data_IF_563991343553
#
_entry.id   IF_563991343553
#
_cell.length_a   1.000
_cell.length_b   1.000
_cell.length_c   1.000
_cell.angle_alpha   90.00
_cell.angle_beta   90.00
_cell.angle_gamma   90.00
#
_symmetry.space_group_name_H-M   'P 1'
#
loop_
_entity.id
_entity.type
_entity.pdbx_description
1 polymer ?
#
# COMPACT_ATOMS: atom_id res chain seq x y z
N UNK A 1 -3.58 11.56 12.58
CA UNK A 1 -3.58 10.44 12.34
C UNK A 1 -4.27 10.01 11.00
N UNK A 2 -3.86 9.67 9.99
CA UNK A 2 -3.99 9.66 8.41
C UNK A 2 -3.90 8.16 8.09
N UNK A 3 -4.68 7.52 7.80
CA UNK A 3 -5.65 6.88 7.08
C UNK A 3 -5.44 6.27 5.63
N UNK A 4 -5.42 5.59 5.05
CA UNK A 4 -5.60 5.62 3.46
C UNK A 4 -6.11 4.09 3.63
N UNK A 5 -7.43 3.64 1.94
CA UNK A 5 -7.77 2.82 2.05
C UNK A 5 -7.16 2.17 0.64
N UNK A 6 -6.28 0.80 0.47
CA UNK A 6 -5.42 0.34 -0.06
C UNK A 6 -6.38 -1.00 -0.96
N UNK A 7 -6.49 -1.35 -2.10
CA UNK A 7 -7.33 -2.41 -2.59
C UNK A 7 -6.80 -3.59 -2.43
N UNK A 8 -6.92 -4.64 -1.96
CA UNK A 8 -6.30 -5.85 -2.36
C UNK A 8 -7.47 -7.31 -2.79
N UNK A 9 -6.55 -8.16 -3.51
CA UNK A 9 -7.76 -9.52 -3.74
C UNK A 9 -8.06 -10.15 -2.82
N UNK A 10 -8.00 -9.87 -1.77
CA UNK A 10 -8.03 -10.63 -0.42
C UNK A 10 -8.96 -9.91 0.51
N UNK A 11 -9.10 -8.82 0.42
CA UNK A 11 -9.48 -7.60 1.31
C UNK A 11 -9.14 -6.20 0.81
N UNK A 12 -9.79 -5.50 1.09
CA UNK A 12 -9.01 -3.94 1.30
C UNK A 12 -8.48 -3.64 2.82
N UNK A 13 -6.98 -3.16 2.67
CA UNK A 13 -6.43 -2.78 4.18
C UNK A 13 -7.33 -1.03 4.18
N UNK A 14 -7.33 -1.43 5.37
CA UNK A 14 -7.01 0.74 5.89
C UNK A 14 -5.75 1.05 6.88
N UNK A 15 -5.15 1.39 6.50
CA UNK A 15 -3.97 1.07 6.30
C UNK A 15 -3.29 3.01 7.23
N UNK A 16 -2.82 3.21 8.74
CA UNK A 16 -2.14 3.92 8.61
C UNK A 16 -0.87 4.60 8.09
N UNK A 17 -0.90 5.80 7.40
CA UNK A 17 -0.08 6.05 6.12
C UNK A 17 1.51 6.62 6.88
N UNK A 18 1.61 6.78 8.29
CA UNK A 18 2.77 6.90 9.05
C UNK A 18 3.51 5.37 9.37
N UNK A 19 3.02 4.44 8.94
CA UNK A 19 3.51 3.59 9.15
C UNK A 19 3.87 2.49 7.76
N UNK A 20 3.85 3.33 6.80
CA UNK A 20 4.36 2.74 5.42
C UNK A 20 6.31 3.28 5.58
N UNK A 21 6.47 2.00 5.34
CA UNK A 21 7.52 2.22 5.13
C UNK A 21 8.72 2.70 3.46
N UNK A 22 8.04 1.41 3.14
CA UNK A 22 8.14 1.48 1.19
C UNK A 22 7.41 0.83 0.21
N UNK A 23 7.33 1.30 -0.83
CA UNK A 23 6.82 0.37 -1.85
C UNK A 23 7.64 -0.25 -2.30
N UNK A 24 7.43 -1.55 -3.32
CA UNK A 24 7.79 -1.86 -4.55
C UNK A 24 7.28 -2.82 -5.14
N UNK A 25 7.27 -2.83 -6.79
CA UNK A 25 6.99 -3.16 -7.58
C UNK A 25 6.65 -5.30 -7.09
N UNK A 26 5.83 -5.61 -7.30
CA UNK A 26 5.31 -6.97 -7.40
C UNK A 26 4.31 -7.04 -8.80
N UNK A 27 4.53 -8.86 -9.13
CA UNK A 27 3.89 -9.08 -10.46
C UNK A 27 2.45 -9.01 -10.61
N UNK A 28 1.96 -9.13 -11.83
CA UNK A 28 0.11 -8.76 -11.61
C UNK A 28 -0.64 -7.89 -11.45
N UNK A 29 0.53 -6.87 -11.56
CA UNK A 29 0.05 -4.93 -11.41
C UNK A 29 -0.12 -4.94 -10.12
N UNK A 30 0.91 -5.62 -9.18
CA UNK A 30 0.46 -5.34 -7.86
C UNK A 30 1.59 -4.23 -7.04
N UNK A 31 1.64 -4.11 -6.31
CA UNK A 31 2.68 -3.39 -5.44
C UNK A 31 2.75 -4.07 -3.48
N UNK A 32 3.89 -4.12 -3.34
CA UNK A 32 4.07 -4.82 -2.39
C UNK A 32 4.67 -3.43 -1.01
N UNK A 33 3.67 -3.24 -0.02
CA UNK A 33 3.67 -1.75 0.34
C UNK A 33 3.87 -2.80 1.78
N UNK A 34 5.41 -2.03 2.08
CA UNK A 34 6.48 -2.45 3.42
C UNK A 34 6.16 -1.56 4.71
N UNK A 35 5.52 -2.31 5.50
CA UNK A 35 5.24 -1.60 7.08
C UNK A 35 6.41 -1.44 7.88
N UNK A 36 6.23 -0.28 8.91
CA UNK A 36 7.30 -0.07 10.22
C UNK A 36 7.08 -1.20 11.06
N UNK A 37 7.55 -2.25 10.98
CA UNK A 37 8.13 -3.54 11.91
C UNK A 37 7.61 -4.70 11.31
N UNK A 38 7.78 -4.54 10.08
CA UNK A 38 8.50 -5.69 8.86
C UNK A 38 7.21 -6.16 8.13
N UNK A 39 5.93 -6.02 8.65
CA UNK A 39 4.99 -6.64 7.63
C UNK A 39 4.95 -6.21 6.01
N UNK A 40 4.14 -6.89 5.54
CA UNK A 40 4.09 -6.39 3.79
C UNK A 40 2.91 -6.91 3.43
N UNK A 41 2.29 -6.33 2.68
CA UNK A 41 0.71 -5.81 2.01
C UNK A 41 1.21 -6.11 1.04
N UNK A 42 0.25 -6.61 0.20
CA UNK A 42 0.10 -7.36 -1.33
C UNK A 42 -1.24 -5.99 -1.87
N UNK A 43 -0.76 -5.48 -2.26
CA UNK A 43 -2.04 -3.98 -2.88
C UNK A 43 -2.13 -4.44 -3.84
N UNK A 44 -3.51 -4.02 -4.81
CA UNK A 44 -3.68 -3.76 -6.47
C UNK A 44 -3.43 -2.51 -6.46
N UNK A 45 -2.90 -2.49 -7.89
CA UNK A 45 -2.11 -0.96 -8.72
C UNK A 45 -0.65 -1.57 -8.68
N UNK A 46 -0.15 0.05 -9.77
CA UNK A 46 1.29 0.10 -9.78
C UNK A 46 2.04 0.58 -8.99
N UNK A 47 2.99 0.92 -8.61
CA UNK A 47 4.29 1.15 -7.20
C UNK A 47 3.56 3.08 -7.84
N UNK A 48 3.38 3.64 -8.79
CA UNK A 48 2.59 5.21 -9.03
C UNK A 48 1.21 5.26 -8.53
N UNK A 49 0.38 4.35 -9.14
CA UNK A 49 -0.97 4.45 -8.33
C UNK A 49 -1.06 4.67 -7.08
N UNK A 50 -0.40 3.45 -6.40
CA UNK A 50 -0.48 3.54 -4.84
C UNK A 50 0.37 4.75 -4.56
N UNK A 51 1.23 5.38 -5.04
CA UNK A 51 2.31 6.19 -3.93
C UNK A 51 1.13 8.04 -4.40
N UNK A 52 0.27 7.92 -5.14
CA UNK A 52 -0.37 8.91 -5.96
C UNK A 52 -1.79 8.67 -4.71
N UNK A 53 -2.25 7.84 -4.79
CA UNK A 53 -3.01 7.32 -3.45
C UNK A 53 -2.94 7.69 -2.56
N UNK A 54 -1.57 6.87 -1.99
CA UNK A 54 -1.06 7.79 -0.37
C UNK A 54 -0.94 9.54 -0.40
N UNK A 55 -0.19 9.86 -1.63
CA UNK A 55 -0.17 11.55 -1.44
C UNK A 55 -1.78 12.27 -1.39
N UNK A 56 -2.32 11.82 -1.83
CA UNK A 56 -3.80 12.24 -2.14
C UNK A 56 -4.46 12.02 -0.94
N UNK A 57 -4.62 11.00 -0.40
CA UNK A 57 -5.11 10.89 1.33
C UNK A 57 -4.79 11.42 2.17
#
# INVERSE_FOLDING_TARGET
>A
MKFVLLKSRGGDYMVVVANIAYLRTDENGQTKVGMVGGDQLLVVGTMEEIAATILAG
#
